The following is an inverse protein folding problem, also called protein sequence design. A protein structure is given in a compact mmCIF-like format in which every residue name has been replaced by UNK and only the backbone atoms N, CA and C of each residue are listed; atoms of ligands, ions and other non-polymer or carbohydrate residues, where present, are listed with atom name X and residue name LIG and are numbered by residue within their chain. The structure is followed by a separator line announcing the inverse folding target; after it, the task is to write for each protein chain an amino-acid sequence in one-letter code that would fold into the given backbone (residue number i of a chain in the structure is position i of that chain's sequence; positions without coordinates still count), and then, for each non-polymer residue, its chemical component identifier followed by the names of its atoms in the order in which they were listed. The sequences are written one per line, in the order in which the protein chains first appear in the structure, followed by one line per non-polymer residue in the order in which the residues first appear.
data_IF_471051552969
#
_entry.id   IF_471051552969
#
_cell.length_a   1.000
_cell.length_b   1.000
_cell.length_c   1.000
_cell.angle_alpha   90.00
_cell.angle_beta   90.00
_cell.angle_gamma   90.00
#
_symmetry.space_group_name_H-M   'P 1'
#
loop_
_entity.id
_entity.type
_entity.pdbx_description
1 polymer ?
#
# COMPACT_ATOMS: atom_id res chain seq x y z
N UNK A 1 3.72 -2.31 4.53
CA UNK A 1 3.95 -3.92 4.56
C UNK A 1 2.58 -3.93 4.78
N UNK A 2 2.11 -4.65 3.61
CA UNK A 2 0.37 -5.23 3.35
C UNK A 2 0.46 -6.51 3.99
N UNK A 3 -0.47 -7.06 4.37
CA UNK A 3 -1.08 -8.74 4.19
C UNK A 3 -2.17 -8.89 3.93
N UNK A 4 -2.15 -9.48 2.83
CA UNK A 4 -3.70 -10.24 2.06
C UNK A 4 -3.41 -11.48 2.42
N UNK A 5 -5.10 -11.69 2.82
CA UNK A 5 -5.93 -12.72 3.07
C UNK A 5 -7.25 -13.22 2.16
N UNK A 6 -6.75 -14.01 0.71
CA UNK A 6 -7.77 -14.16 0.13
C UNK A 6 -8.79 -15.85 1.13
N UNK A 7 -10.09 -15.54 1.25
CA UNK A 7 -10.96 -16.46 1.24
C UNK A 7 -11.78 -17.04 0.55
N UNK A 8 -11.58 -18.14 0.02
CA UNK A 8 -12.18 -18.67 -1.08
C UNK A 8 -12.75 -20.29 -0.66
N UNK A 9 -14.26 -20.44 -1.23
CA UNK A 9 -14.65 -21.81 -1.33
C UNK A 9 -13.42 -23.03 -1.83
N UNK A 10 -13.46 -24.23 -0.72
CA UNK A 10 -12.83 -25.21 -1.52
C UNK A 10 -13.10 -25.21 -3.13
N UNK A 11 -11.70 -25.83 -3.49
CA UNK A 11 -12.30 -25.54 -5.43
C UNK A 11 -12.27 -24.82 -5.87
N UNK A 12 -12.87 -23.38 -5.59
CA UNK A 12 -12.98 -21.97 -6.66
C UNK A 12 -12.10 -21.58 -7.06
N UNK A 13 -10.58 -21.60 -6.95
CA UNK A 13 -9.68 -21.21 -7.55
C UNK A 13 -8.64 -22.39 -8.04
N UNK A 14 -8.41 -22.36 -9.46
CA UNK A 14 -7.31 -23.27 -9.52
C UNK A 14 -5.81 -22.59 -8.85
N UNK A 15 -4.87 -23.26 -8.81
CA UNK A 15 -3.49 -22.89 -8.61
C UNK A 15 -3.26 -21.56 -9.93
N UNK A 16 -3.31 -21.75 -10.92
CA UNK A 16 -2.99 -20.48 -11.77
C UNK A 16 -3.88 -19.10 -11.73
N UNK A 17 -5.07 -19.82 -11.27
CA UNK A 17 -5.97 -18.53 -10.78
C UNK A 17 -5.62 -17.99 -9.20
N UNK A 18 -4.99 -18.60 -8.70
CA UNK A 18 -4.58 -18.18 -7.62
C UNK A 18 -3.24 -17.39 -7.76
N UNK A 19 -2.29 -17.62 -8.64
CA UNK A 19 -0.85 -17.00 -8.82
C UNK A 19 -0.81 -15.47 -9.52
N UNK A 20 -1.97 -16.09 -10.76
CA UNK A 20 -2.44 -14.73 -11.42
C UNK A 20 -2.89 -13.45 -10.19
N UNK A 21 -4.42 -14.05 -9.68
CA UNK A 21 -4.62 -12.89 -8.73
C UNK A 21 -4.12 -12.63 -7.63
N UNK A 22 -2.70 -13.09 -7.02
CA UNK A 22 -1.85 -13.07 -6.37
C UNK A 22 -0.57 -11.60 -6.57
N UNK A 23 -0.42 -11.95 -8.14
CA UNK A 23 0.23 -10.94 -8.62
C UNK A 23 -0.87 -9.38 -8.80
N UNK A 24 -1.84 -9.77 -9.12
CA UNK A 24 -2.69 -8.80 -9.68
C UNK A 24 -2.98 -7.98 -8.29
N UNK A 25 -2.95 -8.31 -7.26
CA UNK A 25 -3.65 -7.94 -5.74
C UNK A 25 -2.17 -7.12 -5.16
N UNK A 26 -1.00 -7.75 -5.65
CA UNK A 26 0.66 -6.93 -5.34
C UNK A 26 1.16 -5.68 -5.86
N UNK A 27 0.59 -5.94 -7.49
CA UNK A 27 1.25 -5.05 -8.26
C UNK A 27 0.04 -3.66 -8.79
N UNK A 28 -1.62 -4.06 -8.54
CA UNK A 28 -2.24 -2.66 -8.73
C UNK A 28 -2.48 -2.04 -7.54
N UNK A 29 -1.97 -2.01 -6.27
CA UNK A 29 -1.76 -1.41 -5.06
C UNK A 29 -0.70 -0.42 -5.27
N UNK A 30 0.31 -1.27 -6.37
CA UNK A 30 1.53 -0.34 -6.31
C UNK A 30 0.93 0.53 -7.47
N UNK A 31 0.73 0.74 -8.37
CA UNK A 31 0.59 1.36 -9.29
C UNK A 31 0.32 2.94 -9.00
N UNK A 32 1.38 3.70 -8.63
CA UNK A 32 1.31 4.88 -8.76
C UNK A 32 2.13 5.35 -9.84
N UNK A 33 1.29 6.30 -11.07
CA UNK A 33 2.49 6.18 -12.51
C UNK A 33 3.34 7.16 -12.03
N UNK A 34 3.81 7.71 -11.09
CA UNK A 34 4.96 8.52 -10.52
C UNK A 34 6.19 7.86 -9.72
N UNK A 35 6.25 6.81 -9.18
CA UNK A 35 6.95 6.40 -8.16
C UNK A 35 7.96 5.69 -8.86
N UNK A 36 9.42 5.85 -8.60
CA UNK A 36 10.59 5.38 -8.69
C UNK A 36 10.84 3.64 -8.68
N UNK A 37 11.27 3.28 -9.30
CA UNK A 37 10.97 1.57 -9.26
C UNK A 37 11.75 0.96 -8.27
N UNK A 38 12.52 1.42 -7.81
CA UNK A 38 13.26 1.00 -6.47
C UNK A 38 12.44 1.01 -5.50
N UNK A 39 11.66 2.07 -5.27
CA UNK A 39 10.35 2.15 -4.36
C UNK A 39 9.43 1.00 -4.31
N UNK A 40 8.58 1.04 -5.70
CA UNK A 40 7.90 0.05 -5.93
C UNK A 40 8.22 -1.34 -6.12
N UNK A 41 9.56 -1.80 -5.77
CA UNK A 41 10.13 -2.81 -5.49
C UNK A 41 10.36 -3.49 -4.28
N UNK A 42 10.41 -2.59 -3.44
CA UNK A 42 10.87 -1.93 -2.02
C UNK A 42 9.36 -2.43 -1.07
N UNK A 43 8.19 -2.01 -1.93
CA UNK A 43 6.91 -1.91 -1.48
C UNK A 43 6.57 -3.46 -1.77
N UNK A 44 6.71 -3.88 -3.32
CA UNK A 44 6.20 -5.49 -3.19
C UNK A 44 7.22 -6.45 -2.71
N UNK A 45 7.93 -6.42 -2.30
CA UNK A 45 8.86 -7.03 -1.31
C UNK A 45 8.58 -7.71 -0.03
N UNK A 46 7.50 -6.28 0.50
CA UNK A 46 7.06 -6.75 1.53
C UNK A 46 5.58 -6.66 1.77
N UNK A 47 5.06 -6.74 0.74
CA UNK A 47 3.90 -7.15 0.50
C UNK A 47 3.27 -8.61 -0.03
N UNK A 48 2.32 -9.31 1.00
CA UNK A 48 2.22 -10.82 1.31
C UNK A 48 0.93 -10.95 0.75
N UNK A 49 0.93 -12.30 0.37
CA UNK A 49 -1.02 -12.62 -0.23
C UNK A 49 -0.75 -13.92 0.29
N UNK A 50 -1.90 -14.23 0.77
CA UNK A 50 -2.07 -15.74 1.60
C UNK A 50 -3.34 -16.09 0.56
N UNK A 51 -3.79 -17.09 0.79
CA UNK A 51 -5.29 -17.67 0.28
C UNK A 51 -5.35 -19.10 1.11
N UNK A 52 -7.05 -19.02 1.79
CA UNK A 52 -7.36 -19.53 3.18
C UNK A 52 -8.66 -20.60 1.82
N UNK A 53 -8.62 -22.08 1.94
CA UNK A 53 -9.80 -22.82 1.08
C UNK A 53 -10.87 -23.06 2.57
N UNK A 54 -12.14 -22.32 2.18
CA UNK A 54 -13.26 -22.56 3.27
C UNK A 54 -13.96 -23.42 3.29
N UNK A 55 -14.26 -24.51 4.14
CA UNK A 55 -15.00 -25.68 3.35
C UNK A 55 -16.32 -26.00 3.75
N UNK A 56 -17.02 -24.81 4.25
CA UNK A 56 -18.27 -24.02 4.40
C UNK A 56 -18.30 -22.67 4.56
N UNK A 57 -19.80 -22.24 3.19
CA UNK A 57 -19.73 -20.82 3.50
C UNK A 57 -21.36 -20.62 3.59
N UNK A 58 -21.83 -19.73 4.44
CA UNK A 58 -23.03 -19.33 4.83
C UNK A 58 -23.80 -18.36 4.75
N UNK A 59 -24.98 -17.64 3.95
CA UNK A 59 -25.52 -16.29 4.45
C UNK A 59 -26.93 -16.35 4.19
N UNK A 60 -27.73 -15.52 5.31
CA UNK A 60 -29.18 -16.14 5.86
C UNK A 60 -29.37 -17.13 5.93
N UNK A 61 -28.35 -17.88 6.87
CA UNK A 61 -28.29 -19.74 6.72
C UNK A 61 -28.34 -20.04 6.08
N UNK A 62 -28.47 -19.80 4.48
CA UNK A 62 -28.28 -20.81 3.35
C UNK A 62 -26.67 -21.15 2.93
N UNK A 63 -26.57 -22.34 2.69
CA UNK A 63 -25.17 -22.35 1.76
C UNK A 63 -25.10 -21.53 0.87
N UNK A 64 -24.30 -20.42 0.51
CA UNK A 64 -23.53 -20.20 -0.66
C UNK A 64 -22.77 -20.62 -1.68
N UNK A 65 -22.97 -20.41 -2.81
CA UNK A 65 -22.26 -21.36 -3.80
C UNK A 65 -21.01 -20.44 -4.05
N UNK A 66 -21.01 -19.20 -4.16
CA UNK A 66 -19.71 -17.98 -4.56
C UNK A 66 -19.59 -16.71 -3.97
N UNK A 67 -18.51 -16.91 -3.11
CA UNK A 67 -18.08 -16.02 -2.37
C UNK A 67 -16.93 -15.37 -2.00
N UNK A 68 -16.58 -14.38 -2.30
CA UNK A 68 -14.73 -14.41 -2.03
C UNK A 68 -14.65 -13.44 -0.48
N UNK A 69 -13.56 -13.34 -0.21
CA UNK A 69 -13.38 -12.67 0.60
C UNK A 69 -12.11 -12.27 0.71
N UNK A 70 -11.45 -10.72 0.59
CA UNK A 70 -10.34 -10.23 0.44
C UNK A 70 -9.87 -9.56 2.01
N UNK A 71 -9.06 -9.78 2.89
CA UNK A 71 -8.83 -9.21 4.02
C UNK A 71 -7.36 -8.56 3.47
N UNK A 72 -7.03 -7.43 4.05
CA UNK A 72 -6.22 -6.67 3.92
C UNK A 72 -5.55 -6.07 5.15
N UNK A 73 -4.68 -6.18 5.74
CA UNK A 73 -3.99 -5.48 6.94
C UNK A 73 -3.06 -4.81 6.50
N UNK A 74 -3.11 -3.25 6.93
CA UNK A 74 -2.49 -2.39 6.62
C UNK A 74 -1.78 -1.95 8.20
N UNK A 75 -0.73 -0.98 8.75
CA UNK A 75 -0.74 0.13 9.43
C UNK A 75 -1.94 1.03 9.54
N UNK A 76 -2.32 1.11 11.29
CA UNK A 76 -3.34 1.63 11.41
C UNK A 76 -3.70 3.10 10.68
N UNK A 77 -2.51 3.92 11.37
CA UNK A 77 -2.36 4.89 10.46
C UNK A 77 -2.76 5.56 8.83
N UNK A 78 -2.40 4.38 7.96
CA UNK A 78 -2.62 4.02 6.60
C UNK A 78 -4.12 3.56 6.38
N UNK A 79 -4.70 3.17 7.39
CA UNK A 79 -6.14 2.32 7.21
C UNK A 79 -7.18 3.20 6.56
N UNK A 80 -7.35 4.51 7.13
CA UNK A 80 -8.53 5.65 6.70
C UNK A 80 -8.23 5.63 5.09
N UNK A 81 -7.19 7.03 4.66
CA UNK A 81 -6.54 6.56 3.50
C UNK A 81 -7.08 5.80 2.61
N UNK A 82 -5.87 5.10 2.46
CA UNK A 82 -5.82 3.66 2.07
C UNK A 82 -7.54 2.65 1.39
N UNK A 83 -8.39 3.09 2.43
CA UNK A 83 -9.55 1.92 2.52
C UNK A 83 -10.60 2.52 1.23
N UNK A 84 -10.95 3.42 0.96
CA UNK A 84 -11.70 3.48 -0.67
C UNK A 84 -10.60 2.90 -1.54
N UNK A 85 -9.51 3.54 -2.09
CA UNK A 85 -9.05 2.93 -3.02
C UNK A 85 -8.43 1.06 -3.14
N UNK A 86 -8.58 0.68 -1.52
CA UNK A 86 -8.22 -0.55 -1.63
C UNK A 86 -9.93 -1.26 -2.14
N UNK A 87 -10.30 -1.02 -1.38
CA UNK A 87 -12.40 -1.56 -2.02
C UNK A 87 -12.14 -1.80 -3.33
N UNK A 88 -12.20 -0.17 -3.87
CA UNK A 88 -12.35 -0.18 -5.22
C UNK A 88 -11.80 -1.06 -6.40
N UNK A 89 -10.02 -1.02 -5.70
CA UNK A 89 -8.99 -2.01 -6.84
C UNK A 89 -9.46 -3.58 -6.33
N UNK A 90 -9.19 -4.31 -5.29
CA UNK A 90 -9.80 -5.49 -5.16
C UNK A 90 -10.95 -6.14 -5.42
N UNK A 91 -12.08 -4.87 -5.24
CA UNK A 91 -13.39 -5.25 -5.61
C UNK A 91 -13.66 -5.23 -7.16
N UNK A 92 -12.69 -4.87 -7.97
CA UNK A 92 -12.96 -4.59 -9.33
C UNK A 92 -12.40 -6.33 -9.46
N UNK A 93 -10.91 -6.15 -9.33
CA UNK A 93 -10.20 -7.20 -9.33
C UNK A 93 -11.06 -8.85 -9.13
N UNK A 94 -11.86 -8.82 -7.63
CA UNK A 94 -12.52 -10.48 -7.97
C UNK A 94 -13.21 -10.27 -8.94
N UNK A 95 -14.02 -9.67 -9.47
CA UNK A 95 -15.07 -9.08 -10.78
C UNK A 95 -16.32 -10.28 -10.19
N UNK A 96 -16.07 -10.42 -9.12
CA UNK A 96 -17.52 -10.99 -8.02
C UNK A 96 -18.35 -10.07 -7.60
N UNK A 97 -19.89 -9.94 -7.45
CA UNK A 97 -20.87 -8.69 -6.86
C UNK A 97 -20.89 -9.23 -5.62
N UNK A 98 -20.65 -10.31 -5.35
CA UNK A 98 -20.44 -10.76 -3.66
C UNK A 98 -19.37 -10.63 -3.14
N UNK A 99 -18.57 -10.45 -3.60
CA UNK A 99 -17.38 -10.25 -3.29
C UNK A 99 -17.03 -8.88 -1.77
N UNK A 100 -16.51 -9.81 -0.90
CA UNK A 100 -16.02 -8.34 0.61
C UNK A 100 -14.67 -8.00 0.30
N UNK A 101 -14.58 -6.98 0.48
CA UNK A 101 -12.91 -6.32 0.66
C UNK A 101 -13.25 -5.91 2.42
N UNK A 102 -11.95 -6.36 2.93
CA UNK A 102 -12.17 -6.31 4.55
C UNK A 102 -10.91 -5.29 4.40
N UNK A 103 -10.37 -3.86 4.90
CA UNK A 103 -9.17 -3.30 5.35
C UNK A 103 -9.26 -3.23 6.98
N UNK A 104 -8.62 -3.70 7.48
CA UNK A 104 -8.44 -3.98 8.86
C UNK A 104 -7.18 -3.33 9.24
N UNK A 105 -6.69 -2.44 9.99
CA UNK A 105 -5.74 -1.44 10.83
C UNK A 105 -5.06 -2.33 12.33
N UNK A 106 -3.65 -2.62 11.74
CA UNK A 106 -3.00 -3.08 12.43
C UNK A 106 -2.20 -1.60 13.43
N UNK A 107 -2.61 -1.76 14.86
CA UNK A 107 -2.06 -0.83 15.97
C UNK A 107 -0.90 -0.25 15.81
N UNK A 108 -0.20 0.72 16.14
CA UNK A 108 0.80 1.14 16.22
C UNK A 108 1.95 0.07 17.65
N UNK A 109 2.95 -0.46 16.90
CA UNK A 109 3.50 -1.36 17.42
C UNK A 109 2.67 -2.69 17.03
N UNK A 110 1.98 -3.02 16.71
CA UNK A 110 1.19 -4.61 16.41
C UNK A 110 2.05 -4.47 15.02
N UNK A 111 2.79 -4.01 13.98
CA UNK A 111 3.63 -5.13 12.87
C UNK A 111 5.00 -5.31 13.79
N UNK A 112 5.78 -6.14 13.08
CA UNK A 112 6.90 -6.62 13.26
C UNK A 112 7.49 -7.28 12.26
N UNK A 113 9.15 -7.16 12.11
CA UNK A 113 9.75 -7.39 11.05
C UNK A 113 11.47 -7.89 11.41
N UNK A 114 11.43 -8.89 11.41
CA UNK A 114 12.97 -9.15 11.97
C UNK A 114 13.36 -9.43 13.45
N UNK A 115 12.23 -9.57 14.18
CA UNK A 115 12.20 -9.38 15.15
C UNK A 115 12.11 -8.03 16.06
N UNK A 116 12.37 -6.88 14.97
CA UNK A 116 11.86 -5.66 15.11
C UNK A 116 10.47 -4.89 15.42
N UNK A 117 9.70 -4.23 16.51
CA UNK A 117 8.90 -3.56 16.17
C UNK A 117 8.77 -2.22 14.83
N UNK A 118 7.77 -2.41 14.23
CA UNK A 118 7.90 -1.05 13.20
C UNK A 118 6.64 -0.74 13.59
N UNK A 119 6.56 0.56 13.23
CA UNK A 119 5.82 1.46 13.09
C UNK A 119 5.27 2.15 11.89
N UNK A 120 4.39 2.97 11.73
CA UNK A 120 3.96 3.30 10.40
C UNK A 120 4.91 4.09 9.50
N UNK A 121 5.72 4.96 9.61
CA UNK A 121 7.00 5.47 9.06
C UNK A 121 7.87 5.04 9.15
N UNK A 122 8.30 3.96 10.11
CA UNK A 122 9.18 2.70 10.00
C UNK A 122 9.13 2.07 8.78
N UNK A 123 7.80 1.41 8.43
CA UNK A 123 7.92 1.71 7.10
C UNK A 123 7.95 2.10 5.87
N UNK A 124 7.44 3.23 6.08
CA UNK A 124 7.85 4.50 5.17
C UNK A 124 8.90 4.36 4.66
N UNK A 125 9.86 3.97 6.13
CA UNK A 125 11.49 4.66 5.38
C UNK A 125 12.29 3.43 5.08
N UNK A 126 11.13 2.22 5.48
CA UNK A 126 11.76 0.92 5.08
C UNK A 126 11.51 0.98 3.26
N UNK A 127 10.40 1.14 2.51
CA UNK A 127 10.31 1.09 1.33
C UNK A 127 10.63 2.48 0.66
N UNK A 128 10.55 3.29 0.78
CA UNK A 128 11.56 4.50 0.57
C UNK A 128 13.01 4.40 0.56
N UNK A 129 13.70 4.07 1.45
CA UNK A 129 15.34 3.38 1.94
C UNK A 129 15.92 3.55 0.43
N UNK A 130 16.07 2.66 -0.41
CA UNK A 130 16.80 2.85 -1.86
C UNK A 130 16.49 4.04 -2.94
N UNK A 131 15.28 4.64 -2.90
CA UNK A 131 15.42 5.98 -3.31
C UNK A 131 16.17 7.00 -2.52
N UNK A 132 15.98 6.92 -0.93
CA UNK A 132 16.78 7.74 -0.84
C UNK A 132 17.92 7.79 -0.58
N UNK A 133 18.63 6.70 -0.29
CA UNK A 133 20.16 6.48 -0.07
C UNK A 133 20.66 6.14 -1.88
N UNK A 134 19.65 6.37 -2.66
CA UNK A 134 20.59 6.07 -4.09
C UNK A 134 21.58 7.11 -4.60
N UNK A 135 21.49 8.09 -4.01
CA UNK A 135 22.21 9.59 -4.24
C UNK A 135 21.52 9.90 -6.13
N UNK A 136 20.91 9.18 -6.62
CA UNK A 136 20.28 9.86 -7.98
C UNK A 136 19.96 11.19 -8.21
N UNK A 137 20.11 11.86 -9.25
CA UNK A 137 19.75 12.94 -9.70
C UNK A 137 18.45 13.29 -9.05
N UNK A 138 17.77 14.13 -8.37
CA UNK A 138 16.51 14.48 -8.81
C UNK A 138 15.82 15.05 -9.57
N UNK A 139 15.24 14.33 -10.77
CA UNK A 139 14.24 14.55 -11.93
C UNK A 139 13.57 16.01 -11.36
N UNK A 140 13.59 17.13 -12.71
CA UNK A 140 12.51 18.29 -12.33
C UNK A 140 10.80 17.50 -12.34
N UNK A 141 10.02 18.06 -11.35
CA UNK A 141 8.76 17.91 -11.31
C UNK A 141 8.04 18.36 -12.77
N UNK A 142 7.39 17.90 -13.59
CA UNK A 142 6.29 18.53 -14.64
C UNK A 142 5.66 19.39 -13.64
N UNK A 143 5.36 20.73 -14.85
CA UNK A 143 4.49 22.26 -14.29
C UNK A 143 3.40 21.57 -13.91
N UNK A 144 3.01 22.24 -12.61
CA UNK A 144 2.08 22.30 -11.65
C UNK A 144 2.65 21.47 -10.66
N UNK A 145 3.21 20.53 -10.60
CA UNK A 145 3.76 19.37 -9.65
C UNK A 145 5.06 19.57 -8.58
N UNK A 146 5.27 18.87 -7.85
CA UNK A 146 6.17 18.78 -6.82
C UNK A 146 6.55 17.60 -6.53
N UNK A 147 8.06 17.43 -6.63
CA UNK A 147 8.72 16.04 -6.19
C UNK A 147 8.46 15.75 -4.47
N UNK A 148 8.08 14.69 -4.16
CA UNK A 148 8.49 14.13 -2.54
C UNK A 148 10.05 13.46 -2.44
N UNK A 149 10.24 14.70 -1.23
CA UNK A 149 12.12 14.26 -1.73
C UNK A 149 11.72 12.81 -0.91
N UNK A 150 11.23 12.34 -0.09
CA UNK A 150 10.77 10.82 0.67
C UNK A 150 10.74 9.97 -0.36
N UNK A 151 9.89 9.83 -1.15
CA UNK A 151 9.90 8.64 -2.20
C UNK A 151 10.30 9.21 -3.54
N UNK A 152 10.18 9.99 -4.12
CA UNK A 152 11.15 10.72 -5.10
C UNK A 152 10.06 10.87 -6.40
N UNK A 153 8.53 10.39 -5.79
CA UNK A 153 7.02 10.34 -6.36
C UNK A 153 6.97 11.98 -6.70
N UNK A 154 6.46 12.35 -8.56
CA UNK A 154 5.99 13.38 -8.68
C UNK A 154 4.34 13.75 -8.47
N UNK A 155 4.06 14.64 -7.50
CA UNK A 155 2.58 14.70 -7.30
C UNK A 155 2.33 16.11 -7.64
N UNK A 156 1.00 16.24 -8.29
CA UNK A 156 0.24 17.20 -8.34
C UNK A 156 0.13 17.87 -7.34
N UNK A 157 0.69 19.56 -7.61
CA UNK A 157 -0.01 20.14 -5.90
C UNK A 157 -1.13 20.39 -5.13
N UNK A 158 -2.64 20.05 -6.39
CA UNK A 158 -3.57 20.06 -6.14
C UNK A 158 -3.95 18.85 -5.26
N UNK A 159 -3.28 17.72 -5.58
CA UNK A 159 -3.81 16.32 -4.97
C UNK A 159 -2.89 15.57 -4.23
N UNK A 160 -1.79 16.68 -3.27
CA UNK A 160 -0.09 16.76 -2.11
C UNK A 160 -1.51 16.46 -1.36
N UNK A 161 -0.81 15.42 -0.73
CA UNK A 161 -1.17 15.23 0.93
C UNK A 161 -0.56 16.01 2.02
N UNK A 162 0.01 16.90 1.28
CA UNK A 162 1.25 18.15 1.95
C UNK A 162 1.65 18.55 1.03
N UNK A 163 2.57 19.96 1.39
CA UNK A 163 3.30 20.82 0.54
C UNK A 163 4.09 21.00 1.80
N UNK A 164 5.75 21.19 1.25
CA UNK A 164 6.58 22.08 2.23
C UNK A 164 8.00 22.92 1.20
N UNK A 165 7.75 24.18 1.72
CA UNK A 165 9.17 24.58 1.26
C UNK A 165 10.51 24.53 2.11
N UNK A 166 11.66 23.94 1.40
CA UNK A 166 12.97 23.94 2.07
C UNK A 166 13.93 23.98 0.54
N UNK A 167 15.11 24.88 1.02
CA UNK A 167 16.24 25.12 -0.02
C UNK A 167 16.01 25.96 -1.04
N UNK A 168 14.68 26.36 -1.27
CA UNK A 168 13.95 27.22 -2.45
C UNK A 168 13.23 26.77 -3.06
N UNK A 169 13.32 25.14 -3.00
CA UNK A 169 12.36 23.99 -3.44
C UNK A 169 10.97 23.75 -2.59
N UNK A 170 9.90 23.71 -3.57
CA UNK A 170 8.59 23.50 -3.04
C UNK A 170 8.49 21.78 -3.20
N UNK A 171 8.10 21.66 -2.07
CA UNK A 171 7.98 19.73 -2.39
C UNK A 171 6.44 19.46 -1.88
N UNK A 172 6.00 18.57 -2.76
CA UNK A 172 4.61 18.15 -2.66
C UNK A 172 4.78 16.61 -2.29
N UNK A 173 4.03 16.19 -1.04
CA UNK A 173 4.05 14.87 -0.57
C UNK A 173 3.08 13.84 -1.01
N UNK A 174 3.69 12.95 -1.49
CA UNK A 174 2.19 11.52 -1.49
C UNK A 174 1.33 10.65 -1.01
N UNK A 175 1.78 11.16 0.67
CA UNK A 175 1.12 10.25 1.82
C UNK A 175 1.46 11.31 2.48
N UNK A 176 0.47 11.37 3.76
CA UNK A 176 0.55 11.94 5.31
C UNK A 176 2.15 11.14 5.63
N UNK A 177 2.10 9.80 5.53
CA UNK A 177 3.52 9.15 6.04
C UNK A 177 5.24 9.40 5.48
N UNK A 178 4.76 9.90 4.23
CA UNK A 178 6.18 10.74 3.90
C UNK A 178 6.03 12.43 3.99
N UNK A 179 5.47 13.14 4.53
CA UNK A 179 5.05 14.47 4.81
C UNK A 179 5.84 14.12 6.26
N UNK A 180 5.19 13.34 6.94
CA UNK A 180 5.89 12.92 8.56
C UNK A 180 7.08 12.86 8.80
N UNK A 181 7.57 11.73 7.64
CA UNK A 181 8.71 11.14 8.12
C UNK A 181 9.96 12.33 7.32
N UNK A 182 9.53 13.19 6.01
CA UNK A 182 10.16 14.48 6.17
C UNK A 182 10.45 15.36 7.50
N UNK A 183 9.28 15.66 7.72
CA UNK A 183 8.95 16.60 9.08
C UNK A 183 10.34 16.00 10.12
N UNK A 184 10.01 15.13 10.45
CA UNK A 184 10.59 14.34 11.82
C UNK A 184 12.10 14.49 11.35
N UNK A 185 12.67 14.88 9.99
CA UNK A 185 14.27 14.26 8.95
C UNK A 185 14.55 15.65 9.22
N UNK A 186 13.78 16.50 9.16
CA UNK A 186 14.77 18.26 9.30
C UNK A 186 14.74 18.08 10.60
N UNK A 187 13.23 17.82 11.70
CA UNK A 187 14.13 18.49 12.97
C UNK A 187 14.93 17.79 13.85
N UNK A 188 15.55 16.54 13.42
CA UNK A 188 17.00 16.11 13.73
C UNK A 188 17.87 16.13 13.06
N UNK A 189 18.09 17.29 11.99
CA UNK A 189 19.28 17.80 11.12
C UNK A 189 19.34 19.38 11.64
N UNK A 190 18.26 20.02 12.65
CA UNK A 190 19.13 21.03 13.24
C UNK A 190 19.60 21.00 14.76
#
# INVERSE_FOLDING_TARGET
MMFVEVFAPEGLLTGEQRDRLADDLVNEVVKADSAPPEVLEAQRAISHVVFHEVGAWYTGGRRAEHRLLVRVSVPEGWREDMSPYLVETYGRLLADPGAMVHVVGVPEGGIGLGGQVLRANDIVRLITRPFRESGAPRAEPPPGSGLDPVCGMFVPFEHAAGVAEGDGTRYAFCSKGCHEVFAEEQTRSR
#
